data_IF_584847410476
#
_entry.id   IF_584847410476
#
_cell.length_a   1.000
_cell.length_b   1.000
_cell.length_c   1.000
_cell.angle_alpha   90.00
_cell.angle_beta   90.00
_cell.angle_gamma   90.00
#
_symmetry.space_group_name_H-M   'P 1'
#
loop_
_entity.id
_entity.type
_entity.pdbx_description
1 polymer ?
#
# COMPACT_ATOMS: atom_id res chain seq x y z
N UNK A 1 75.90 37.73 22.31
CA UNK A 1 74.13 37.33 22.20
C UNK A 1 73.19 36.84 21.28
N UNK A 2 72.53 36.17 21.99
CA UNK A 2 71.91 34.95 21.08
C UNK A 2 71.01 34.36 21.63
N UNK A 3 69.59 34.80 22.32
CA UNK A 3 68.66 34.83 22.59
C UNK A 3 67.75 35.15 21.52
N UNK A 4 66.81 34.42 21.05
CA UNK A 4 66.02 35.02 19.82
C UNK A 4 65.33 34.12 19.08
N UNK A 5 65.94 32.76 18.71
CA UNK A 5 65.64 31.62 17.90
C UNK A 5 64.46 30.79 18.71
N UNK A 6 64.23 30.46 20.39
CA UNK A 6 63.13 29.46 20.40
C UNK A 6 61.75 30.17 20.20
N UNK A 7 61.98 30.96 20.48
CA UNK A 7 60.01 31.60 20.28
C UNK A 7 59.76 31.64 18.56
N UNK A 8 60.50 31.54 17.84
CA UNK A 8 60.31 31.43 16.27
C UNK A 8 60.30 29.95 16.06
N UNK A 9 60.73 29.14 16.59
CA UNK A 9 60.52 27.38 16.53
C UNK A 9 59.31 27.35 17.28
N UNK A 10 58.85 27.78 18.41
CA UNK A 10 57.58 27.17 18.71
C UNK A 10 56.42 27.59 18.25
N UNK A 11 56.70 29.29 16.91
CA UNK A 11 55.64 29.54 16.45
C UNK A 11 55.44 28.56 15.55
N UNK A 12 56.31 28.44 14.80
CA UNK A 12 56.59 27.54 13.72
C UNK A 12 56.08 25.84 13.78
N UNK A 13 56.42 25.34 14.92
CA UNK A 13 55.88 24.20 15.32
C UNK A 13 54.40 24.39 15.75
N UNK A 14 53.82 25.21 16.25
CA UNK A 14 51.89 25.26 16.41
C UNK A 14 51.85 25.07 15.22
N UNK A 15 52.23 26.44 14.30
CA UNK A 15 51.23 26.33 12.64
C UNK A 15 51.60 25.07 12.19
N UNK A 16 52.49 24.25 11.81
CA UNK A 16 52.84 23.18 11.47
C UNK A 16 51.65 22.23 12.33
N UNK A 17 51.54 22.30 13.48
CA UNK A 17 50.26 21.29 14.44
C UNK A 17 49.18 21.69 13.90
N UNK A 18 48.51 22.79 13.67
CA UNK A 18 47.21 23.62 13.36
C UNK A 18 47.23 22.97 11.75
N UNK A 19 47.99 23.22 10.98
CA UNK A 19 47.91 22.76 9.50
C UNK A 19 47.96 21.16 9.48
N UNK A 20 48.57 20.87 10.64
CA UNK A 20 48.09 19.23 10.18
C UNK A 20 46.71 18.49 10.90
N UNK A 21 46.15 19.00 11.58
CA UNK A 21 45.10 19.44 12.51
C UNK A 21 43.99 19.66 11.51
N UNK A 22 43.88 21.12 11.10
CA UNK A 22 43.01 20.96 9.40
C UNK A 22 43.51 19.89 8.22
N UNK A 23 44.25 19.60 8.06
CA UNK A 23 44.25 18.83 6.80
C UNK A 23 43.89 17.37 7.14
N UNK A 24 43.77 16.55 8.95
CA UNK A 24 43.46 15.56 8.91
C UNK A 24 41.28 15.85 9.37
N UNK A 25 40.90 16.85 9.89
CA UNK A 25 39.83 17.33 10.07
C UNK A 25 39.33 17.53 8.56
N UNK A 26 39.88 17.78 7.73
CA UNK A 26 39.23 18.00 5.79
C UNK A 26 39.34 16.78 5.73
N UNK A 27 40.46 15.69 6.00
CA UNK A 27 40.61 14.36 4.94
C UNK A 27 39.31 13.36 5.81
N UNK A 28 39.07 13.46 7.28
CA UNK A 28 38.00 12.65 7.79
C UNK A 28 36.76 13.39 7.48
N UNK A 29 36.18 14.59 7.32
CA UNK A 29 35.17 15.13 6.65
C UNK A 29 34.48 14.52 4.98
N UNK A 30 35.78 14.53 4.21
CA UNK A 30 35.54 14.33 2.99
C UNK A 30 35.38 12.72 2.87
N UNK A 31 35.95 11.56 3.69
CA UNK A 31 35.53 10.18 3.50
C UNK A 31 33.77 10.46 4.56
N UNK A 32 33.82 11.26 5.60
CA UNK A 32 32.37 11.17 6.05
C UNK A 32 31.58 11.65 5.04
N UNK A 33 31.55 12.43 4.08
CA UNK A 33 30.72 12.98 2.97
C UNK A 33 30.53 12.15 1.86
N UNK A 34 31.84 11.40 1.63
CA UNK A 34 31.53 9.78 0.36
C UNK A 34 30.85 9.07 1.01
N UNK A 35 30.95 8.41 2.30
CA UNK A 35 30.16 7.44 2.88
C UNK A 35 28.56 7.69 2.98
N UNK A 36 27.91 8.99 3.25
CA UNK A 36 26.95 9.54 3.50
C UNK A 36 25.99 9.45 1.91
N UNK A 37 27.17 9.93 1.07
CA UNK A 37 26.40 9.44 -0.73
C UNK A 37 26.73 8.26 -0.91
N UNK A 38 27.29 7.86 -0.21
CA UNK A 38 26.84 5.94 -0.67
C UNK A 38 25.75 5.87 -0.25
N UNK A 39 25.71 5.55 1.22
CA UNK A 39 24.34 5.31 1.63
C UNK A 39 23.25 5.84 1.37
N UNK A 40 22.99 7.39 0.90
CA UNK A 40 21.80 8.44 0.28
C UNK A 40 21.73 7.38 -1.08
N UNK A 41 22.67 7.14 -1.98
CA UNK A 41 22.82 6.32 -3.55
C UNK A 41 21.77 4.85 -3.70
N UNK A 42 22.57 4.27 -2.22
CA UNK A 42 21.88 2.81 -1.77
C UNK A 42 20.28 3.04 -1.78
N UNK A 43 20.31 4.28 -0.86
CA UNK A 43 18.85 4.79 -0.16
C UNK A 43 17.65 4.45 -1.72
N UNK A 44 18.66 5.51 -2.16
CA UNK A 44 17.48 5.81 -3.36
C UNK A 44 17.23 4.65 -4.28
N UNK A 45 17.99 4.19 -4.63
CA UNK A 45 17.82 2.88 -5.53
C UNK A 45 16.96 1.98 -4.90
N UNK A 46 17.42 1.58 -3.47
CA UNK A 46 16.15 0.54 -2.79
C UNK A 46 14.92 1.04 -3.00
N UNK A 47 14.61 2.51 -2.73
CA UNK A 47 13.16 2.99 -2.99
C UNK A 47 12.68 2.89 -4.02
N UNK A 48 13.36 3.20 -5.18
CA UNK A 48 13.35 3.05 -6.95
C UNK A 48 13.04 1.78 -7.21
N UNK A 49 13.94 0.70 -6.69
CA UNK A 49 13.10 -0.68 -7.22
C UNK A 49 12.20 -1.39 -6.61
N UNK A 50 11.41 -0.53 -5.25
CA UNK A 50 10.21 -0.73 -4.62
C UNK A 50 9.14 0.02 -5.58
N UNK A 51 9.52 1.03 -6.54
CA UNK A 51 8.40 1.72 -7.43
C UNK A 51 8.42 0.82 -8.57
N UNK A 52 9.38 -0.30 -8.97
CA UNK A 52 9.01 -1.20 -9.88
C UNK A 52 8.62 -2.40 -9.56
N UNK A 53 8.24 -2.50 -8.67
CA UNK A 53 7.38 -3.64 -8.16
C UNK A 53 6.23 -4.17 -8.39
N UNK A 54 5.47 -5.02 -9.27
CA UNK A 54 4.44 -4.89 -9.83
C UNK A 54 3.60 -4.68 -8.28
N UNK A 55 2.36 -3.81 -8.27
CA UNK A 55 1.20 -3.77 -7.64
C UNK A 55 0.37 -4.77 -7.45
N UNK A 56 -0.41 -5.37 -6.76
CA UNK A 56 -0.72 -6.89 -6.42
C UNK A 56 -2.17 -6.81 -5.41
N UNK A 57 -2.84 -7.43 -5.55
CA UNK A 57 -3.91 -7.45 -5.20
C UNK A 57 -4.50 -8.58 -4.53
N UNK A 58 -4.78 -8.93 -3.01
CA UNK A 58 -4.98 -10.42 -2.20
C UNK A 58 -6.44 -9.91 -1.95
N UNK A 59 -7.62 -10.71 -2.24
CA UNK A 59 -8.94 -11.03 -1.79
C UNK A 59 -9.19 -12.19 -0.81
N UNK A 60 -9.30 -11.61 0.63
CA UNK A 60 -9.35 -12.70 1.14
C UNK A 60 -10.31 -12.68 2.33
N UNK A 61 -11.66 -13.26 2.38
CA UNK A 61 -11.14 -14.88 1.87
C UNK A 61 -11.38 -15.01 0.50
N UNK A 62 -11.42 -15.55 -0.49
CA UNK A 62 -11.17 -16.25 -1.84
C UNK A 62 -12.64 -16.70 -1.94
N UNK A 63 -12.88 -17.26 -0.50
CA UNK A 63 -14.64 -17.84 -0.66
C UNK A 63 -14.87 -17.17 0.87
N UNK A 64 -15.90 -16.68 0.51
CA UNK A 64 -16.94 -16.74 1.90
C UNK A 64 -18.14 -17.72 2.04
N UNK A 65 -18.75 -18.22 3.22
CA UNK A 65 -20.10 -18.70 3.05
C UNK A 65 -20.67 -17.67 3.79
N UNK A 66 -21.67 -17.74 3.48
CA UNK A 66 -22.81 -16.07 3.95
C UNK A 66 -23.83 -16.61 4.24
N UNK A 67 -24.70 -16.64 5.15
CA UNK A 67 -26.04 -17.11 5.58
C UNK A 67 -27.06 -15.77 5.73
N UNK A 68 -27.66 -16.29 4.46
CA UNK A 68 -28.92 -14.97 4.26
C UNK A 68 -30.00 -14.92 5.51
N UNK A 69 -29.82 -13.67 5.80
CA UNK A 69 -31.06 -13.63 6.87
C UNK A 69 -30.83 -14.22 8.61
N UNK A 70 -29.52 -14.14 8.67
CA UNK A 70 -28.62 -14.40 10.36
C UNK A 70 -28.96 -13.32 10.66
N UNK A 71 -29.65 -13.33 11.78
CA UNK A 71 -29.63 -11.96 12.79
C UNK A 71 -28.28 -11.64 13.30
N UNK A 72 -26.92 -12.65 13.07
CA UNK A 72 -25.79 -12.44 13.74
C UNK A 72 -24.67 -11.80 12.48
N UNK A 73 -25.01 -12.26 11.58
CA UNK A 73 -24.15 -11.97 10.03
C UNK A 73 -25.41 -11.27 8.86
N UNK A 74 -25.48 -9.79 9.07
CA UNK A 74 -26.18 -8.79 8.36
C UNK A 74 -25.56 -8.80 7.29
N UNK A 75 -24.00 -8.67 6.85
CA UNK A 75 -23.09 -8.42 6.12
C UNK A 75 -21.48 -9.61 5.63
N UNK A 76 -21.52 -9.50 3.96
CA UNK A 76 -20.70 -10.25 3.82
C UNK A 76 -19.68 -9.28 3.73
N UNK A 77 -18.68 -9.83 4.22
CA UNK A 77 -17.22 -9.14 4.08
C UNK A 77 -15.76 -9.52 3.64
N UNK A 78 -15.06 -9.04 2.64
CA UNK A 78 -13.72 -9.63 1.83
C UNK A 78 -12.48 -8.31 2.28
N UNK A 79 -11.71 -8.65 2.74
CA UNK A 79 -10.67 -8.08 2.58
C UNK A 79 -10.03 -7.90 1.39
N UNK A 80 -9.37 -6.45 0.93
CA UNK A 80 -8.77 -6.24 -0.45
C UNK A 80 -7.46 -6.21 0.17
N UNK A 81 -6.34 -6.73 0.11
CA UNK A 81 -5.06 -6.00 0.56
C UNK A 81 -4.07 -5.91 -0.71
N UNK A 82 -3.94 -4.85 -0.75
CA UNK A 82 -3.05 -4.02 -2.15
C UNK A 82 -1.72 -3.95 -1.31
N UNK A 83 -0.88 -4.60 -2.18
CA UNK A 83 0.87 -5.59 -2.18
C UNK A 83 1.41 -4.40 -2.98
N UNK A 84 2.94 -3.64 -2.78
CA UNK A 84 3.48 -2.60 -3.32
C UNK A 84 3.19 -1.67 -3.39
N UNK A 85 2.59 -0.95 -2.58
CA UNK A 85 2.54 0.12 -2.37
C UNK A 85 3.90 0.90 -1.56
N UNK A 86 4.53 1.93 -1.78
CA UNK A 86 5.67 2.65 -1.70
C UNK A 86 5.39 3.91 -0.41
N UNK A 87 4.63 4.34 -0.62
CA UNK A 87 4.41 5.83 0.56
C UNK A 87 3.02 5.42 1.13
N UNK A 88 2.87 6.36 2.12
CA UNK A 88 1.67 6.76 2.88
C UNK A 88 0.37 7.02 1.77
N UNK A 89 0.90 8.33 1.09
CA UNK A 89 -0.32 8.96 0.58
C UNK A 89 -0.61 7.87 -0.46
N UNK A 90 -0.44 6.59 -1.29
CA UNK A 90 -0.22 5.67 -1.75
C UNK A 90 -1.43 4.90 -1.05
N UNK A 91 -1.06 4.19 0.26
CA UNK A 91 -2.18 4.01 0.81
C UNK A 91 -3.13 4.63 1.23
N UNK A 92 -3.36 5.67 1.18
CA UNK A 92 -4.68 6.66 1.29
C UNK A 92 -5.86 6.94 0.04
N UNK A 93 -4.69 6.79 -1.49
CA UNK A 93 -5.06 7.14 -2.50
C UNK A 93 -5.78 5.83 -3.29
N UNK A 94 -4.84 4.81 -2.70
CA UNK A 94 -5.63 3.65 -3.47
C UNK A 94 -7.02 3.56 -3.69
N UNK A 95 -7.20 3.24 -5.01
CA UNK A 95 -8.71 2.64 -5.40
C UNK A 95 -8.70 1.32 -5.80
N UNK A 96 -10.01 1.11 -5.15
CA UNK A 96 -10.44 -0.77 -5.14
C UNK A 96 -11.55 -0.47 -5.98
N UNK A 97 -11.62 -1.31 -6.90
CA UNK A 97 -12.83 -1.24 -8.00
C UNK A 97 -13.24 -2.55 -7.53
N UNK A 98 -14.85 -2.83 -7.59
CA UNK A 98 -15.22 -4.31 -7.74
C UNK A 98 -16.35 -4.45 -8.72
N UNK A 99 -16.71 -5.51 -9.67
CA UNK A 99 -17.36 -5.96 -9.97
C UNK A 99 -17.54 -7.29 -10.36
N UNK A 100 -19.15 -7.79 -10.71
CA UNK A 100 -19.17 -9.04 -10.53
C UNK A 100 -18.66 -9.96 -12.29
N UNK A 101 -18.48 -11.12 -11.45
CA UNK A 101 -18.04 -11.64 -12.93
C UNK A 101 -18.72 -12.93 -13.57
N UNK A 102 -19.99 -12.78 -14.14
CA UNK A 102 -20.88 -13.18 -14.84
C UNK A 102 -22.25 -13.77 -14.06
N UNK A 103 -22.76 -14.83 -14.47
CA UNK A 103 -24.08 -14.81 -13.59
C UNK A 103 -23.78 -16.20 -12.55
N UNK A 104 -24.71 -16.39 -11.22
CA UNK A 104 -25.19 -15.25 -10.97
C UNK A 104 -25.07 -13.96 -10.37
N UNK A 105 -26.06 -12.95 -10.81
CA UNK A 105 -25.82 -11.03 -10.29
C UNK A 105 -26.48 -11.35 -9.20
N UNK A 106 -25.59 -10.72 -7.83
CA UNK A 106 -26.38 -10.62 -6.76
C UNK A 106 -27.87 -9.60 -6.99
N UNK A 107 -28.85 -9.92 -6.22
CA UNK A 107 -30.40 -8.42 -6.48
C UNK A 107 -29.80 -6.91 -5.59
N UNK A 108 -30.06 -5.85 -6.74
CA UNK A 108 -29.47 -4.70 -6.55
C UNK A 108 -28.43 -4.44 -6.80
N UNK A 109 -27.41 -5.09 -7.80
CA UNK A 109 -25.93 -4.96 -7.73
C UNK A 109 -26.45 -3.69 -9.07
N UNK A 110 -25.44 -2.89 -8.45
CA UNK A 110 -24.97 -1.52 -8.71
C UNK A 110 -24.54 -0.83 -10.42
N UNK A 111 -23.79 -2.58 -10.91
CA UNK A 111 -22.84 -2.27 -11.76
C UNK A 111 -21.17 -2.37 -11.18
N UNK A 112 -20.40 -1.74 -11.47
CA UNK A 112 -18.73 -1.28 -10.73
C UNK A 112 -19.64 -0.56 -9.75
N UNK A 113 -18.32 -1.27 -9.18
CA UNK A 113 -18.15 -0.58 -7.74
C UNK A 113 -16.60 0.19 -7.37
N UNK A 114 -16.58 1.39 -6.94
CA UNK A 114 -15.06 2.26 -6.69
C UNK A 114 -14.98 2.60 -5.18
N UNK A 115 -14.23 2.34 -4.63
CA UNK A 115 -13.68 3.02 -3.39
C UNK A 115 -13.42 4.35 -3.46
N UNK A 116 -13.68 4.72 -4.46
CA UNK A 116 -13.53 6.54 -4.36
C UNK A 116 -14.94 6.98 -4.49
N UNK A 117 -15.92 6.15 -4.88
CA UNK A 117 -17.04 6.75 -4.78
C UNK A 117 -18.30 5.87 -3.90
N UNK A 118 -17.84 5.76 -2.59
CA UNK A 118 -18.30 4.62 -1.79
C UNK A 118 -19.51 5.11 -1.47
N UNK A 119 -20.54 4.64 -1.16
CA UNK A 119 -21.81 4.76 -0.56
C UNK A 119 -22.32 3.97 0.29
N UNK A 120 -21.96 4.08 1.50
CA UNK A 120 -22.44 3.08 2.51
C UNK A 120 -23.61 2.91 3.04
N UNK A 121 -24.61 3.65 2.42
CA UNK A 121 -25.71 3.43 2.42
C UNK A 121 -26.46 2.45 1.42
N UNK A 122 -25.32 2.19 0.79
CA UNK A 122 -26.20 1.10 -0.16
C UNK A 122 -25.92 -0.37 0.06
N UNK A 123 -26.62 -1.50 -0.89
CA UNK A 123 -26.43 -2.91 -0.28
C UNK A 123 -25.37 -3.51 -0.68
N UNK A 124 -24.38 -2.41 -1.90
CA UNK A 124 -23.24 -2.88 -1.87
C UNK A 124 -22.19 -1.58 -1.86
N UNK A 125 -20.92 -1.80 -1.34
CA UNK A 125 -19.88 -0.78 -1.15
C UNK A 125 -18.18 -1.52 -1.03
N UNK A 126 -17.46 -0.61 -1.33
CA UNK A 126 -16.27 -0.71 -1.19
C UNK A 126 -15.29 0.26 -0.55
N UNK A 127 -14.85 -0.14 0.79
CA UNK A 127 -13.96 1.38 1.46
C UNK A 127 -12.50 1.04 1.45
N UNK A 128 -11.81 1.90 1.21
CA UNK A 128 -10.58 1.74 1.61
C UNK A 128 -10.40 2.66 2.85
N UNK A 129 -9.24 1.75 3.38
CA UNK A 129 -9.11 1.76 4.74
C UNK A 129 -7.42 1.83 4.92
N UNK A 130 -6.65 2.30 4.26
CA UNK A 130 -5.05 3.12 4.23
C UNK A 130 -4.52 2.23 3.41
N UNK A 131 -4.55 1.37 1.95
CA UNK A 131 -4.11 0.20 1.40
C UNK A 131 -4.47 -0.66 1.40
N UNK A 132 -5.44 -0.88 2.34
CA UNK A 132 -6.37 -2.06 2.81
C UNK A 132 -7.82 -1.93 2.14
N UNK A 133 -8.40 -2.25 0.99
CA UNK A 133 -9.51 -2.49 0.90
C UNK A 133 -10.96 -3.20 1.54
N UNK A 134 -12.10 -2.93 2.08
CA UNK A 134 -12.96 -3.78 2.39
C UNK A 134 -14.40 -3.57 1.08
N UNK A 135 -14.60 -4.87 0.65
CA UNK A 135 -15.87 -4.76 0.30
C UNK A 135 -16.76 -5.06 1.14
N UNK A 136 -17.89 -5.02 1.11
CA UNK A 136 -18.98 -5.00 1.86
C UNK A 136 -20.38 -5.17 1.21
N UNK A 137 -21.09 -6.41 1.84
CA UNK A 137 -22.21 -7.15 0.22
C UNK A 137 -23.18 -7.19 1.62
N UNK A 138 -24.33 -6.56 1.58
CA UNK A 138 -25.62 -6.93 1.95
C UNK A 138 -26.52 -7.70 1.25
N UNK A 139 -25.77 -8.83 1.06
CA UNK A 139 -26.86 -10.46 0.60
C UNK A 139 -27.76 -10.61 0.56
N UNK A 140 -29.07 -10.75 -0.10
CA UNK A 140 -30.71 -11.29 0.66
C UNK A 140 -30.98 -12.32 -0.24
N UNK A 141 -30.59 -12.64 -1.47
CA UNK A 141 -30.61 -13.81 -1.99
C UNK A 141 -29.43 -14.72 -2.52
N UNK A 142 -30.23 -15.61 -2.23
CA UNK A 142 -29.17 -17.23 -2.13
C UNK A 142 -28.43 -17.54 -3.89
N UNK A 143 -27.46 -17.49 -4.16
CA UNK A 143 -26.76 -18.03 -4.45
C UNK A 143 -25.53 -18.11 -4.26
N UNK A 144 -24.08 -18.59 -5.29
CA UNK A 144 -22.76 -18.59 -5.01
C UNK A 144 -22.27 -16.94 -6.71
N UNK A 145 -21.95 -16.30 -6.23
CA UNK A 145 -21.80 -14.89 -7.00
C UNK A 145 -20.15 -14.73 -6.92
N UNK A 146 -19.56 -14.86 -7.78
CA UNK A 146 -18.14 -14.41 -8.30
C UNK A 146 -17.80 -12.73 -8.55
N UNK A 147 -17.09 -12.50 -7.86
CA UNK A 147 -16.50 -10.96 -7.85
C UNK A 147 -15.07 -11.15 -8.87
N UNK A 148 -14.99 -10.02 -9.27
CA UNK A 148 -13.26 -9.57 -9.84
C UNK A 148 -13.18 -8.17 -8.75
N UNK A 149 -12.13 -8.28 -8.27
CA UNK A 149 -11.68 -7.42 -7.60
C UNK A 149 -10.01 -6.34 -8.27
N UNK A 150 -9.82 -5.48 -8.71
CA UNK A 150 -8.99 -4.71 -8.92
C UNK A 150 -8.49 -3.56 -8.15
N UNK A 151 -6.86 -3.13 -8.26
CA UNK A 151 -7.14 -1.69 -7.39
C UNK A 151 -5.84 -0.77 -8.82
N UNK A 152 -6.16 0.38 -8.43
CA UNK A 152 -5.25 1.42 -9.36
C UNK A 152 -4.58 2.38 -8.51
N UNK A 153 -3.19 2.82 -8.41
CA UNK A 153 -2.91 3.90 -7.74
C UNK A 153 -2.07 4.74 -8.57
N UNK A 154 -2.12 5.86 -8.20
CA UNK A 154 -1.40 7.14 -8.61
C UNK A 154 -0.06 7.04 -7.70
N UNK A 155 0.89 7.06 -8.29
CA UNK A 155 2.67 6.59 -7.80
C UNK A 155 2.77 8.04 -7.38
N UNK A 156 3.23 8.24 -5.50
CA UNK A 156 3.64 9.38 -5.04
C UNK A 156 4.97 9.25 -4.67
N UNK A 157 5.81 10.37 -4.45
CA UNK A 157 7.15 10.43 -3.91
C UNK A 157 7.04 10.57 -2.40
N UNK A 158 8.00 9.83 -1.55
CA UNK A 158 7.18 9.97 -0.08
C UNK A 158 7.45 11.38 0.38
N UNK A 159 6.64 12.05 0.87
CA UNK A 159 6.98 13.42 1.61
C UNK A 159 8.07 13.45 2.30
N UNK A 160 8.76 12.64 3.04
CA UNK A 160 10.15 12.86 3.85
C UNK A 160 11.01 12.88 3.36
N UNK A 161 11.28 12.95 1.90
CA UNK A 161 12.80 13.43 0.99
C UNK A 161 12.49 14.66 0.50
N UNK A 162 13.83 15.68 0.55
CA UNK A 162 13.93 16.67 0.04
C UNK A 162 13.70 16.86 -1.46
N UNK A 163 13.35 18.35 -1.89
CA UNK A 163 12.92 18.07 -3.15
C UNK A 163 14.37 17.83 -3.70
N UNK A 164 15.34 17.99 -4.01
CA UNK A 164 16.74 17.21 -4.59
C UNK A 164 16.57 16.01 -4.82
N UNK A 165 16.02 15.24 -3.43
CA UNK A 165 16.21 13.81 -3.35
C UNK A 165 14.90 12.82 -4.28
N UNK A 166 13.60 13.77 -4.04
CA UNK A 166 12.47 13.96 -5.18
C UNK A 166 12.69 13.49 -6.18
N UNK A 167 13.73 14.45 -6.96
CA UNK A 167 14.13 14.82 -8.55
C UNK A 167 14.49 13.44 -8.76
N UNK A 168 15.87 13.18 -8.08
CA UNK A 168 16.51 12.19 -8.26
C UNK A 168 15.89 10.69 -8.49
N UNK A 169 14.78 10.76 -6.84
CA UNK A 169 14.16 9.20 -6.92
C UNK A 169 13.66 8.96 -8.39
N UNK A 170 12.46 10.43 -8.60
CA UNK A 170 11.63 10.67 -10.03
C UNK A 170 12.62 10.08 -11.47
N UNK A 171 13.76 10.32 -11.52
CA UNK A 171 14.72 9.97 -12.41
C UNK A 171 14.97 8.70 -12.49
N UNK A 172 15.23 8.06 -11.33
CA UNK A 172 15.09 6.72 -10.99
C UNK A 172 14.39 5.51 -11.41
N UNK A 173 12.95 6.37 -11.29
CA UNK A 173 11.21 5.56 -11.15
C UNK A 173 11.03 5.63 -12.44
N UNK A 174 11.40 7.01 -13.55
CA UNK A 174 10.61 7.35 -15.11
C UNK A 174 9.55 7.19 -14.92
N UNK A 175 8.67 6.65 -16.17
CA UNK A 175 7.39 6.96 -15.98
C UNK A 175 6.39 6.00 -15.46
N UNK A 176 6.57 5.27 -14.02
CA UNK A 176 6.00 4.85 -13.62
C UNK A 176 4.73 5.25 -12.59
N UNK A 177 4.10 6.21 -13.38
CA UNK A 177 3.10 7.38 -12.71
C UNK A 177 1.67 6.37 -11.91
N UNK A 178 1.39 5.40 -12.73
CA UNK A 178 0.19 4.93 -12.21
C UNK A 178 0.62 3.10 -12.22
N UNK A 179 0.42 2.85 -10.78
CA UNK A 179 -0.08 1.09 -10.73
C UNK A 179 -0.84 0.64 -10.85
N UNK A 180 -1.38 -0.73 -11.69
CA UNK A 180 -2.55 -1.46 -11.47
C UNK A 180 -2.09 -2.21 -11.27
N UNK A 181 -3.27 -3.25 -10.62
CA UNK A 181 -2.97 -4.52 -10.09
C UNK A 181 -3.50 -5.61 -10.80
N UNK A 182 -2.95 -6.80 -10.34
CA UNK A 182 -4.07 -7.78 -11.32
C UNK A 182 -5.54 -8.21 -10.87
N UNK A 183 -6.09 -8.25 -11.57
CA UNK A 183 -7.75 -9.10 -11.19
C UNK A 183 -7.69 -10.12 -10.53
N UNK A 184 -8.11 -9.91 -9.25
CA UNK A 184 -8.47 -11.29 -7.96
C UNK A 184 -9.86 -11.20 -8.21
N UNK A 185 -9.95 -12.84 -7.80
CA UNK A 185 -11.22 -13.51 -8.14
C UNK A 185 -11.41 -13.69 -6.43
N UNK A 186 -12.86 -13.67 -6.25
CA UNK A 186 -13.16 -14.59 -4.83
C UNK A 186 -14.85 -14.62 -5.05
N UNK A 187 -15.67 -15.39 -4.14
CA UNK A 187 -16.80 -16.33 -4.48
C UNK A 187 -17.42 -16.01 -2.74
N UNK A 188 -18.94 -15.31 -2.86
CA UNK A 188 -19.77 -14.65 -1.52
C UNK A 188 -20.40 -15.84 -1.91
N UNK A 189 -20.85 -17.50 -1.32
CA UNK A 189 -21.41 -18.57 -1.34
C UNK A 189 -23.06 -18.83 -0.41
N UNK A 190 -24.26 -17.71 -0.57
CA UNK A 190 -24.88 -16.86 0.02
C UNK A 190 -26.09 -17.87 0.19
N UNK A 191 -26.24 -18.68 1.68
CA UNK A 191 -27.55 -19.67 1.69
C UNK A 191 -28.00 -19.31 3.01
N UNK A 192 -29.51 -19.44 2.65
CA UNK A 192 -30.01 -19.44 4.10
C UNK A 192 -29.83 -20.78 5.35
N UNK A 193 -29.78 -20.44 6.10
CA UNK A 193 -30.09 -21.63 7.22
C UNK A 193 -31.53 -21.44 7.14
N UNK A 194 -31.96 -22.94 6.54
CA UNK A 194 -33.40 -23.55 6.63
C UNK A 194 -34.14 -23.55 8.42
N UNK A 195 -34.55 -23.17 8.52
CA UNK A 195 -36.10 -23.16 9.47
C UNK A 195 -36.44 -24.57 9.37
N UNK A 196 -36.74 -25.69 9.72
CA UNK A 196 -37.23 -27.00 9.62
C UNK A 196 -38.49 -26.85 8.78
N UNK A 197 -38.34 -27.61 7.32
CA UNK A 197 -39.36 -27.66 6.90
C UNK A 197 -40.38 -28.75 7.40
N UNK A 198 -41.46 -27.76 8.52
CA UNK A 198 -42.63 -28.17 8.35
C UNK A 198 -43.58 -28.78 7.31
N UNK A 199 -43.32 -30.26 8.18
CA UNK A 199 -44.10 -31.34 6.52
C UNK A 199 -45.51 -30.83 6.85
N UNK A 200 -46.06 -30.06 6.14
CA UNK A 200 -47.49 -29.69 5.70
C UNK A 200 -47.73 -30.94 5.21
N UNK A 201 -48.61 -32.03 5.32
CA UNK A 201 -49.00 -32.78 4.68
C UNK A 201 -49.46 -34.60 4.91
N UNK A 202 -50.52 -34.63 5.43
CA UNK A 202 -50.95 -35.92 5.74
C UNK A 202 -51.25 -36.75 6.86
N UNK A 203 -52.30 -37.33 7.43
CA UNK A 203 -53.52 -37.87 7.09
C UNK A 203 -54.57 -37.28 8.06
N UNK A 204 -55.40 -36.84 7.82
CA UNK A 204 -57.17 -37.64 7.55
C UNK A 204 -56.78 -38.65 7.60
N UNK A 205 -57.38 -39.32 8.58
CA UNK A 205 -58.61 -40.43 8.75
C UNK A 205 -59.36 -40.38 9.98
#
# INVERSE_FOLDING_TARGET
MAKGGSGKMLYFVLYVVLIVELLIISTERDELEEEEHKIRDKMLVSIAESYKAPLILAAVPKSLDFNVGSADSKEATVVLSAIGLVSEDEKKNVEFTVKVKGSPVPSGWPGELSSANADTNKAYYVLNESGTGKFIAKITNEGDFKFVAQCRVQRSVPDYLTERLKGQLMELIGDLKEGVSNQEEFTIRAKRQGGVKQAAGALVD
#
